data_IF_474038293422
#
_entry.id   IF_474038293422
#
_cell.length_a   1.000
_cell.length_b   1.000
_cell.length_c   1.000
_cell.angle_alpha   90.00
_cell.angle_beta   90.00
_cell.angle_gamma   90.00
#
_symmetry.space_group_name_H-M   'P 1'
#
loop_
_entity.id
_entity.type
_entity.pdbx_description
1 polymer ?
#
# COMPACT_ATOMS: atom_id res chain seq x y z
N UNK A 1 -3.76 25.33 -2.53
CA UNK A 1 -4.15 24.06 -4.23
C UNK A 1 -3.49 22.72 -3.37
N UNK A 2 -4.28 21.68 -3.01
CA UNK A 2 -3.20 20.76 -2.44
C UNK A 2 -2.49 20.22 -3.22
N UNK A 3 -1.51 19.92 -3.16
CA UNK A 3 -0.18 19.41 -3.67
C UNK A 3 -0.91 17.62 -4.23
N UNK A 4 -0.57 17.39 -5.76
CA UNK A 4 -1.01 16.06 -6.54
C UNK A 4 -0.89 14.92 -5.52
N UNK A 5 -1.46 14.29 -4.39
CA UNK A 5 -1.43 13.93 -3.69
C UNK A 5 -1.68 12.19 -4.22
N UNK A 6 -0.12 11.99 -4.56
CA UNK A 6 0.05 10.53 -5.32
C UNK A 6 -0.09 9.94 -3.77
N UNK A 7 -0.56 8.54 -4.02
CA UNK A 7 -0.95 7.04 -3.41
C UNK A 7 0.68 6.21 -4.48
N UNK A 8 0.67 5.16 -3.38
CA UNK A 8 1.78 4.54 -3.78
C UNK A 8 1.06 2.75 -2.97
N UNK A 9 1.54 1.75 -4.04
CA UNK A 9 1.36 0.65 -3.67
C UNK A 9 2.20 -0.80 -4.16
N UNK A 10 2.53 -1.24 -3.25
CA UNK A 10 3.35 -2.51 -3.64
C UNK A 10 2.49 -3.89 -4.63
N UNK A 11 2.91 -3.70 -5.87
CA UNK A 11 1.90 -5.23 -5.64
C UNK A 11 3.08 -6.53 -5.93
N UNK A 12 2.42 -7.59 -5.13
CA UNK A 12 3.37 -8.28 -4.82
C UNK A 12 2.76 -10.14 -5.14
N UNK A 13 3.49 -10.53 -6.42
CA UNK A 13 3.11 -12.22 -6.62
C UNK A 13 3.94 -12.61 -6.13
N UNK A 14 3.44 -13.85 -5.43
CA UNK A 14 4.41 -15.03 -4.76
C UNK A 14 3.74 -16.55 -5.47
N UNK A 15 4.94 -16.79 -6.16
CA UNK A 15 4.77 -18.24 -6.53
C UNK A 15 5.47 -19.47 -5.21
N UNK A 16 4.12 -20.51 -5.10
CA UNK A 16 5.06 -21.32 -3.94
C UNK A 16 5.50 -22.52 -4.85
N UNK A 17 6.27 -23.30 -4.57
CA UNK A 17 6.70 -24.68 -4.69
C UNK A 17 6.04 -25.65 -5.12
N UNK A 18 4.66 -25.67 -4.94
CA UNK A 18 3.82 -26.55 -5.52
C UNK A 18 3.51 -25.74 -7.05
N UNK A 19 3.73 -24.62 -7.45
CA UNK A 19 3.03 -23.86 -8.14
C UNK A 19 2.27 -22.73 -8.04
N UNK A 20 1.64 -22.95 -6.85
CA UNK A 20 0.60 -22.30 -6.31
C UNK A 20 0.53 -20.41 -6.50
N UNK A 21 0.04 -19.87 -6.86
CA UNK A 21 0.62 -18.29 -7.36
C UNK A 21 -0.74 -17.09 -6.39
N UNK A 22 -0.49 -16.55 -5.33
CA UNK A 22 -0.93 -15.39 -5.11
C UNK A 22 -0.14 -13.92 -5.51
N UNK A 23 -1.67 -13.11 -5.49
CA UNK A 23 -1.05 -11.59 -5.51
C UNK A 23 -1.44 -10.70 -4.46
N UNK A 24 -0.70 -9.86 -3.86
CA UNK A 24 -1.12 -9.54 -2.62
C UNK A 24 -0.77 -7.71 -2.99
N UNK A 25 -1.56 -7.19 -2.73
CA UNK A 25 -1.61 -5.36 -2.71
C UNK A 25 -1.72 -4.76 -1.25
N UNK A 26 -0.04 -4.18 -0.78
CA UNK A 26 -0.33 -3.76 0.00
C UNK A 26 0.06 -2.06 -0.25
N UNK A 27 -0.57 -1.32 0.82
CA UNK A 27 -0.68 -0.09 0.73
C UNK A 27 -1.99 0.42 1.18
N UNK A 28 -2.63 2.08 0.89
CA UNK A 28 -1.90 2.86 0.06
C UNK A 28 -0.24 3.34 1.28
N UNK A 29 0.52 3.96 0.39
CA UNK A 29 1.50 4.69 0.87
C UNK A 29 1.55 6.44 0.65
N UNK A 30 2.05 6.73 1.60
CA UNK A 30 1.89 8.66 0.83
C UNK A 30 3.48 8.89 -0.08
N UNK A 31 4.82 8.03 0.01
CA UNK A 31 5.76 8.11 -0.63
C UNK A 31 6.36 6.47 -0.91
N UNK A 32 7.00 6.70 -1.78
CA UNK A 32 7.38 5.67 -2.72
C UNK A 32 8.60 4.90 -1.83
N UNK A 33 9.52 5.59 -0.96
CA UNK A 33 10.37 5.03 -0.46
C UNK A 33 9.84 3.51 0.68
N UNK A 34 9.20 4.17 1.12
CA UNK A 34 8.01 3.00 1.94
C UNK A 34 7.80 1.31 1.05
N UNK A 35 7.35 1.50 0.09
CA UNK A 35 6.72 0.82 -0.71
C UNK A 35 8.15 0.31 -1.19
N UNK A 36 9.22 0.37 -1.86
CA UNK A 36 10.45 -0.33 -2.22
C UNK A 36 10.81 -0.96 -1.24
N UNK A 37 10.22 -0.55 -0.09
CA UNK A 37 11.40 -1.53 1.06
C UNK A 37 10.35 -2.57 1.32
N UNK A 38 9.74 -2.75 0.79
CA UNK A 38 8.09 -3.72 0.94
C UNK A 38 8.56 -4.76 -0.22
N UNK A 39 8.83 -4.20 -1.49
CA UNK A 39 8.85 -5.48 -2.01
C UNK A 39 10.28 -6.00 -2.11
N UNK A 40 11.03 -5.46 -2.08
CA UNK A 40 12.96 -5.77 -1.38
C UNK A 40 12.80 -6.61 -0.24
N UNK A 41 11.96 -6.51 0.90
CA UNK A 41 11.51 -7.61 1.48
C UNK A 41 10.93 -8.97 1.45
N UNK A 42 9.83 -9.14 0.47
CA UNK A 42 9.84 -10.25 0.02
C UNK A 42 10.47 -10.64 -0.62
N UNK A 43 11.30 -10.40 -1.54
CA UNK A 43 12.32 -11.10 -2.45
C UNK A 43 13.23 -11.09 -1.36
N UNK A 44 13.76 -10.61 -0.41
CA UNK A 44 14.65 -11.52 1.01
C UNK A 44 13.82 -12.28 1.75
N UNK A 45 12.75 -12.28 1.83
CA UNK A 45 11.75 -13.21 2.87
C UNK A 45 12.26 -14.83 1.77
N UNK A 46 11.23 -14.45 0.61
CA UNK A 46 11.38 -15.64 0.00
C UNK A 46 12.36 -16.23 -0.20
N UNK A 47 13.09 -15.59 -0.65
CA UNK A 47 14.43 -16.61 -0.27
C UNK A 47 15.30 -16.92 0.66
N UNK A 48 15.30 -16.48 1.74
CA UNK A 48 15.33 -17.29 3.39
C UNK A 48 14.44 -18.10 3.32
N UNK A 49 13.58 -18.35 3.55
CA UNK A 49 12.03 -18.92 4.26
C UNK A 49 11.68 -19.77 3.03
N UNK A 50 11.35 -19.52 1.93
CA UNK A 50 11.17 -20.74 0.72
C UNK A 50 11.66 -21.13 -0.28
N UNK A 51 12.37 -22.01 -0.01
CA UNK A 51 13.36 -22.76 -0.89
C UNK A 51 12.34 -23.18 -2.43
N UNK A 52 12.08 -22.80 -3.62
CA UNK A 52 12.13 -23.33 -4.62
C UNK A 52 10.57 -22.27 -4.95
N UNK A 53 10.39 -21.70 -3.90
CA UNK A 53 9.22 -20.81 -4.46
C UNK A 53 10.07 -19.48 -5.03
N UNK A 54 8.92 -18.70 -5.53
CA UNK A 54 9.89 -17.09 -6.04
C UNK A 54 8.47 -16.07 -6.00
N UNK A 55 9.15 -14.93 -5.96
CA UNK A 55 7.89 -13.97 -5.65
C UNK A 55 9.02 -12.66 -6.78
N UNK A 56 8.03 -12.16 -6.91
CA UNK A 56 7.66 -10.99 -7.84
C UNK A 56 7.25 -9.64 -7.53
N UNK A 57 7.96 -8.42 -7.87
CA UNK A 57 7.35 -7.27 -7.31
C UNK A 57 7.37 -5.65 -7.94
N UNK A 58 6.51 -5.10 -7.83
CA UNK A 58 6.35 -3.49 -8.70
C UNK A 58 5.81 -2.30 -7.48
N UNK A 59 5.76 -1.16 -7.64
CA UNK A 59 5.00 -0.57 -7.65
C UNK A 59 4.05 0.21 -8.09
N UNK A 60 2.99 0.44 -8.03
CA UNK A 60 2.00 1.11 -8.49
C UNK A 60 1.65 2.73 -8.19
N UNK A 61 1.16 3.70 -8.57
CA UNK A 61 1.35 4.94 -8.64
C UNK A 61 -0.31 5.18 -8.92
N UNK A 62 -1.30 5.96 -7.11
CA UNK A 62 -2.59 6.04 -7.68
C UNK A 62 -2.92 7.62 -7.56
N UNK A 63 -3.59 8.41 -8.30
CA UNK A 63 -3.80 10.37 -7.91
C UNK A 63 -4.92 10.22 -7.73
N UNK A 64 -5.92 9.61 -6.15
CA UNK A 64 -6.95 9.63 -5.76
C UNK A 64 -7.51 11.14 -5.58
N UNK A 65 -8.88 11.26 -5.93
CA UNK A 65 -9.47 12.55 -5.72
C UNK A 65 -10.24 12.58 -4.38
N UNK A 66 -9.82 13.31 -3.53
CA UNK A 66 -10.46 13.44 -2.50
C UNK A 66 -11.91 14.51 -2.31
N UNK A 67 -12.92 13.86 -1.63
CA UNK A 67 -14.14 14.32 -1.67
C UNK A 67 -14.18 14.57 0.14
N UNK A 68 -15.10 16.19 0.07
CA UNK A 68 -15.29 16.13 1.58
C UNK A 68 -16.65 15.25 1.76
N UNK A 69 -16.46 14.58 2.52
CA UNK A 69 -17.85 13.73 3.88
C UNK A 69 -18.67 14.96 3.88
N UNK A 70 -19.89 14.81 3.98
CA UNK A 70 -20.92 15.62 4.86
C UNK A 70 -21.07 15.35 6.40
N UNK A 71 -20.65 15.95 7.11
CA UNK A 71 -19.96 15.32 9.08
C UNK A 71 -21.80 15.38 9.12
N UNK A 72 -21.77 13.86 9.97
CA UNK A 72 -22.23 13.76 11.15
C UNK A 72 -21.76 14.36 12.07
N UNK A 73 -21.76 15.10 13.17
CA UNK A 73 -20.50 15.88 14.60
C UNK A 73 -19.61 16.41 14.11
N UNK A 74 -19.67 17.97 14.04
CA UNK A 74 -18.78 18.80 13.78
C UNK A 74 -19.86 20.06 14.06
N UNK A 75 -20.58 19.59 15.39
CA UNK A 75 -21.41 20.99 15.92
C UNK A 75 -19.83 21.44 16.49
N UNK A 76 -19.75 23.02 16.52
CA UNK A 76 -18.93 24.20 17.22
C UNK A 76 -19.16 23.59 18.59
N UNK A 77 -19.07 23.04 19.61
CA UNK A 77 -19.35 23.73 21.27
C UNK A 77 -19.51 25.07 21.39
N UNK A 78 -21.15 25.75 21.83
CA UNK A 78 -21.45 26.54 22.28
C UNK A 78 -20.03 27.30 23.38
N UNK A 79 -20.18 28.74 23.42
CA UNK A 79 -18.97 29.28 23.99
C UNK A 79 -19.35 28.75 25.24
N UNK A 80 -18.44 28.62 26.52
CA UNK A 80 -18.94 28.30 27.50
C UNK A 80 -19.11 29.61 28.33
N UNK A 81 -20.14 30.03 28.84
CA UNK A 81 -20.78 31.19 29.53
C UNK A 81 -20.07 31.19 30.80
#
# INVERSE_FOLDING_TARGET
>A
MAADACLYRAVITKTYADGTSFTEYEGPYAKPGPVRGHVTFWGRHFAATKPGASVDGHIEECRPQWRRVPGEGLEPEPPAS
#
